data_IF_911413691317
#
_entry.id   IF_911413691317
#
_cell.length_a   1.000
_cell.length_b   1.000
_cell.length_c   1.000
_cell.angle_alpha   90.00
_cell.angle_beta   90.00
_cell.angle_gamma   90.00
#
_symmetry.space_group_name_H-M   'P 1'
#
loop_
_entity.id
_entity.type
_entity.pdbx_description
1 polymer ?
#
# COMPACT_ATOMS: atom_id res chain seq x y z
N UNK A 1 12.96 -16.42 6.31
CA UNK A 1 12.78 -15.85 5.87
C UNK A 1 12.91 -15.03 4.31
N UNK A 2 11.93 -15.15 3.73
CA UNK A 2 11.74 -15.56 2.11
C UNK A 2 12.54 -14.58 1.50
N UNK A 3 13.79 -14.70 0.57
CA UNK A 3 13.85 -13.66 -0.31
C UNK A 3 13.21 -13.18 -1.01
N UNK A 4 11.82 -12.27 -1.15
CA UNK A 4 11.13 -11.62 -1.75
C UNK A 4 12.55 -10.75 -2.95
N UNK A 5 12.34 -11.01 -4.20
CA UNK A 5 12.91 -10.33 -5.53
C UNK A 5 11.67 -9.09 -5.68
N UNK A 6 12.16 -7.77 -6.05
CA UNK A 6 11.51 -6.39 -5.93
C UNK A 6 10.22 -7.00 -7.44
N UNK A 7 10.76 -7.86 -8.38
CA UNK A 7 9.42 -8.03 -9.84
C UNK A 7 8.75 -9.03 -9.11
N UNK A 8 8.99 -10.13 -7.84
CA UNK A 8 7.70 -10.98 -7.37
C UNK A 8 7.09 -9.91 -6.38
N UNK A 9 7.29 -9.13 -5.23
CA UNK A 9 6.15 -7.81 -4.80
C UNK A 9 6.13 -7.07 -5.53
N UNK A 10 6.08 -6.79 -6.51
CA UNK A 10 5.74 -5.98 -7.68
C UNK A 10 4.62 -6.41 -7.94
N UNK A 11 4.38 -8.02 -8.73
CA UNK A 11 3.35 -8.45 -9.12
C UNK A 11 2.50 -8.94 -8.16
N UNK A 12 2.76 -9.37 -6.78
CA UNK A 12 2.18 -9.95 -5.86
C UNK A 12 0.92 -8.37 -5.48
N UNK A 13 1.71 -7.10 -5.48
CA UNK A 13 0.90 -6.10 -5.92
C UNK A 13 -0.33 -5.85 -6.38
N UNK A 14 0.65 -6.02 -7.48
CA UNK A 14 -0.59 -5.91 -8.52
C UNK A 14 -1.86 -6.96 -8.78
N UNK A 15 -1.41 -8.26 -8.05
CA UNK A 15 -2.51 -9.48 -8.09
C UNK A 15 -3.32 -9.38 -6.97
N UNK A 16 -3.33 -8.33 -6.02
CA UNK A 16 -3.87 -7.86 -5.00
C UNK A 16 -4.34 -6.62 -5.96
N UNK A 17 -4.82 -6.05 -6.77
CA UNK A 17 -5.46 -5.44 -7.34
C UNK A 17 -5.23 -3.71 -7.02
N UNK A 18 -3.97 -3.58 -6.48
CA UNK A 18 -3.35 -1.86 -6.54
C UNK A 18 -2.52 -2.24 -8.03
N UNK A 19 -2.55 -0.75 -7.99
CA UNK A 19 -2.34 -0.19 -9.79
C UNK A 19 -0.40 0.58 -9.30
N UNK A 20 0.41 0.91 -10.55
CA UNK A 20 1.59 1.22 -10.77
C UNK A 20 1.44 3.00 -10.31
N UNK A 21 0.03 3.35 -10.73
CA UNK A 21 -0.15 4.83 -10.30
C UNK A 21 0.35 4.97 -8.76
N UNK A 22 -0.66 4.25 -7.94
CA UNK A 22 -0.05 4.28 -6.43
C UNK A 22 1.58 4.34 -5.95
N UNK A 23 1.72 3.26 -6.65
CA UNK A 23 3.40 2.98 -6.14
C UNK A 23 4.58 4.19 -6.65
N UNK A 24 3.63 4.83 -8.15
CA UNK A 24 4.64 6.20 -8.51
C UNK A 24 4.34 7.33 -7.32
N UNK A 25 3.17 7.59 -6.95
CA UNK A 25 2.44 8.53 -5.95
C UNK A 25 3.63 8.42 -4.64
N UNK A 26 3.85 7.30 -4.22
CA UNK A 26 4.77 6.94 -3.03
C UNK A 26 6.14 7.16 -3.14
N UNK A 27 6.75 6.32 -4.70
CA UNK A 27 7.94 6.56 -4.05
C UNK A 27 8.70 7.25 -5.34
N UNK A 28 7.81 8.16 -6.16
CA UNK A 28 8.40 8.82 -7.36
C UNK A 28 9.13 8.18 -8.37
N UNK A 29 8.93 7.26 -8.31
CA UNK A 29 9.52 6.50 -9.62
C UNK A 29 8.16 6.34 -10.66
N UNK A 30 8.66 6.94 -11.74
CA UNK A 30 7.67 6.62 -12.95
C UNK A 30 7.27 5.55 -13.23
N UNK A 31 5.89 5.35 -13.60
CA UNK A 31 5.10 4.31 -13.81
C UNK A 31 5.57 3.74 -14.89
N UNK A 32 6.33 4.46 -16.15
CA UNK A 32 7.00 3.25 -16.86
C UNK A 32 8.58 2.28 -16.54
N UNK A 33 9.14 3.39 -15.59
CA UNK A 33 9.95 2.33 -14.81
C UNK A 33 9.34 1.20 -13.98
N UNK A 34 8.17 1.54 -13.27
CA UNK A 34 7.87 0.41 -12.80
C UNK A 34 7.30 -0.48 -13.45
N UNK A 35 6.64 -0.60 -14.83
CA UNK A 35 6.38 -1.64 -16.12
C UNK A 35 8.01 -2.11 -16.75
N UNK A 36 8.94 -1.41 -16.50
CA UNK A 36 10.34 -2.18 -17.45
C UNK A 36 10.68 -3.25 -15.82
N UNK A 37 10.52 -2.55 -14.79
CA UNK A 37 10.77 -3.50 -13.74
C UNK A 37 9.54 -5.01 -13.67
N UNK A 38 8.59 -4.24 -13.96
CA UNK A 38 7.33 -5.56 -14.01
C UNK A 38 7.74 -6.65 -15.18
N UNK A 39 8.28 -6.75 -16.30
CA UNK A 39 8.61 -6.99 -17.08
C UNK A 39 9.40 -7.41 -17.84
N UNK A 40 10.53 -7.07 -17.12
CA UNK A 40 11.91 -7.48 -17.51
C UNK A 40 12.64 -7.94 -16.28
N UNK A 41 13.15 -8.72 -15.81
CA UNK A 41 14.06 -9.67 -15.45
C UNK A 41 15.50 -8.82 -14.62
N UNK A 42 15.75 -8.83 -15.71
CA UNK A 42 17.48 -7.98 -15.79
C UNK A 42 17.42 -6.76 -15.58
N UNK A 43 15.90 -5.45 -15.87
CA UNK A 43 15.76 -4.34 -15.12
C UNK A 43 16.31 -3.64 -14.15
N UNK A 44 17.15 -2.72 -13.70
CA UNK A 44 17.44 -2.42 -12.32
C UNK A 44 17.61 -0.85 -12.67
N UNK A 45 16.85 -0.52 -11.89
CA UNK A 45 16.71 1.02 -11.39
C UNK A 45 17.76 1.86 -11.38
N UNK A 46 18.54 2.73 -12.08
CA UNK A 46 19.41 3.65 -12.17
C UNK A 46 19.66 4.43 -10.92
N UNK A 47 18.54 4.86 -10.20
CA UNK A 47 18.93 5.06 -8.68
C UNK A 47 18.56 4.26 -7.45
N UNK A 48 19.95 4.04 -6.89
CA UNK A 48 19.17 2.05 -6.22
C UNK A 48 19.33 3.08 -5.10
N UNK A 49 19.07 4.04 -4.52
CA UNK A 49 17.93 4.62 -3.07
C UNK A 49 16.91 4.50 -3.31
N UNK A 50 16.37 5.22 -4.82
CA UNK A 50 14.76 4.79 -5.50
C UNK A 50 14.44 3.55 -5.24
N UNK A 51 15.20 2.46 -5.57
CA UNK A 51 15.02 0.94 -5.41
C UNK A 51 15.14 0.70 -4.29
N UNK A 52 16.33 1.02 -3.39
CA UNK A 52 15.34 0.26 -1.85
C UNK A 52 14.33 0.81 -0.93
N UNK A 53 14.09 2.20 -1.48
CA UNK A 53 12.79 2.71 -0.82
C UNK A 53 11.61 2.13 -1.79
N UNK A 54 11.48 1.74 -2.94
CA UNK A 54 10.19 0.82 -3.33
C UNK A 54 10.24 -0.84 -2.70
N UNK A 55 11.62 -1.23 -2.52
CA UNK A 55 11.44 -2.81 -2.00
C UNK A 55 11.04 -2.42 -0.40
N UNK A 56 11.19 -0.83 0.36
CA UNK A 56 10.63 -1.08 1.99
C UNK A 56 9.20 -1.12 1.61
N UNK A 57 9.00 0.08 0.54
CA UNK A 57 7.46 0.45 0.46
C UNK A 57 6.32 -1.04 0.11
N UNK A 58 6.71 -1.78 -0.73
CA UNK A 58 6.55 -3.32 -1.30
C UNK A 58 6.26 -4.47 -0.05
N UNK A 59 7.33 -4.35 0.94
CA UNK A 59 7.16 -5.20 1.60
C UNK A 59 6.64 -4.69 2.78
N UNK A 60 6.28 -3.55 3.45
CA UNK A 60 5.27 -3.08 4.01
C UNK A 60 4.00 -3.15 3.43
N UNK A 61 3.37 -3.74 2.41
CA UNK A 61 2.49 -4.00 2.08
C UNK A 61 2.22 -4.76 1.71
N UNK A 62 2.81 -5.90 1.34
CA UNK A 62 2.84 -7.27 0.79
C UNK A 62 3.31 -8.25 2.23
N UNK A 63 4.14 -7.92 2.72
CA UNK A 63 4.54 -9.15 3.30
C UNK A 63 4.13 -8.80 5.14
N UNK A 64 3.54 -7.64 5.41
CA UNK A 64 3.56 -6.68 6.48
C UNK A 64 2.13 -6.90 6.44
N UNK A 65 1.69 -8.73 7.70
CA UNK A 65 0.38 -8.43 7.80
C UNK A 65 0.61 -9.41 9.52
N UNK A 66 0.41 -8.57 10.48
CA UNK A 66 0.20 -8.15 11.81
C UNK A 66 -1.35 -9.04 12.04
N UNK A 67 -1.05 -10.30 12.72
CA UNK A 67 -2.28 -11.22 13.56
C UNK A 67 -3.21 -10.25 14.21
N UNK A 68 -3.06 -8.87 14.43
CA UNK A 68 -3.86 -8.00 15.13
C UNK A 68 -4.76 -6.92 14.70
N UNK A 69 -6.37 -7.11 14.99
CA UNK A 69 -6.75 -6.35 14.05
C UNK A 69 -6.29 -4.87 14.87
N UNK A 70 -6.04 -4.60 16.24
CA UNK A 70 -5.97 -3.32 16.81
C UNK A 70 -4.92 -2.79 15.80
N UNK A 71 -3.95 -3.59 15.04
CA UNK A 71 -2.79 -2.41 14.48
C UNK A 71 -3.39 -1.84 13.18
N UNK A 72 -4.45 -2.71 12.24
CA UNK A 72 -5.48 -1.62 11.29
C UNK A 72 -5.97 -0.50 11.72
N UNK A 73 -6.62 -0.91 13.14
CA UNK A 73 -7.47 0.05 13.52
C UNK A 73 -7.06 1.33 14.01
N UNK A 74 -5.70 1.35 15.01
CA UNK A 74 -5.06 2.51 14.69
C UNK A 74 -4.84 3.04 13.55
N UNK A 75 -4.13 2.04 12.70
CA UNK A 75 -3.74 3.02 10.98
C UNK A 75 -5.18 3.67 10.45
N UNK A 76 -6.44 3.28 10.88
CA UNK A 76 -7.58 3.73 10.35
C UNK A 76 -7.49 5.42 11.11
N UNK A 77 -7.67 4.96 12.32
CA UNK A 77 -7.80 5.86 13.48
C UNK A 77 -6.82 7.19 13.09
N UNK A 78 -5.41 6.87 12.92
CA UNK A 78 -4.55 7.91 12.76
C UNK A 78 -4.62 8.48 10.86
N UNK A 79 -5.25 7.79 10.49
CA UNK A 79 -5.92 8.29 9.23
C UNK A 79 -7.01 9.63 9.25
N UNK A 80 -8.14 9.01 9.97
CA UNK A 80 -9.42 9.89 10.34
C UNK A 80 -8.81 11.10 11.13
N UNK A 81 -8.60 10.66 12.35
CA UNK A 81 -8.23 11.56 13.71
C UNK A 81 -7.53 12.29 13.22
N UNK A 82 -5.87 12.23 12.55
CA UNK A 82 -4.37 12.43 12.51
C UNK A 82 -4.16 13.54 11.53
N UNK A 83 -4.94 12.87 10.11
CA UNK A 83 -4.43 12.96 8.68
C UNK A 83 -6.01 13.81 8.64
N UNK A 84 -6.94 13.88 9.24
CA UNK A 84 -8.07 13.94 8.86
C UNK A 84 -9.15 14.09 7.64
N UNK A 85 -8.87 12.62 7.01
CA UNK A 85 -9.50 12.23 6.12
C UNK A 85 -10.89 11.61 6.49
N UNK A 86 -11.94 12.07 5.69
CA UNK A 86 -13.18 11.86 6.08
C UNK A 86 -13.53 9.84 6.43
N UNK A 87 -14.27 9.17 6.69
CA UNK A 87 -14.76 8.14 7.13
C UNK A 87 -15.22 7.31 5.61
N UNK A 88 -16.14 8.23 4.86
CA UNK A 88 -16.47 8.39 3.41
C UNK A 88 -15.65 7.67 2.50
N UNK A 89 -14.86 8.80 2.73
CA UNK A 89 -13.68 8.73 1.51
C UNK A 89 -12.74 7.54 1.50
N UNK A 90 -12.54 6.92 2.82
CA UNK A 90 -11.80 5.87 3.14
C UNK A 90 -12.29 4.57 2.66
N UNK A 91 -14.04 4.39 2.96
CA UNK A 91 -15.02 3.62 2.58
C UNK A 91 -15.13 3.43 1.20
N UNK A 92 -15.37 4.48 0.65
CA UNK A 92 -15.14 4.81 -1.13
C UNK A 92 -14.16 4.62 -1.48
N UNK A 93 -12.66 4.64 -1.33
CA UNK A 93 -11.62 4.14 -1.55
C UNK A 93 -11.57 2.51 -1.66
N UNK A 94 -11.90 1.75 -0.79
CA UNK A 94 -11.67 0.56 -0.35
C UNK A 94 -12.77 -0.11 -0.69
N UNK A 95 -13.91 0.33 -0.88
CA UNK A 95 -15.15 -0.30 -2.00
C UNK A 95 -15.83 -0.77 -0.94
N UNK A 96 -16.43 -0.06 -0.07
CA UNK A 96 -17.31 -0.50 0.90
C UNK A 96 -18.10 0.48 2.18
N UNK A 97 -18.72 0.12 2.44
CA UNK A 97 -19.62 1.42 3.20
C UNK A 97 -18.87 1.22 4.42
N UNK A 98 -19.53 2.47 5.34
CA UNK A 98 -18.94 2.82 6.54
C UNK A 98 -19.32 2.07 7.40
N UNK A 99 -20.12 1.36 7.84
CA UNK A 99 -20.37 0.43 8.59
C UNK A 99 -19.53 -0.57 8.65
N UNK A 100 -19.37 -1.30 7.28
CA UNK A 100 -18.65 -2.54 7.03
C UNK A 100 -17.22 -2.11 7.41
N UNK A 101 -16.69 -0.72 6.83
CA UNK A 101 -15.18 -0.47 7.05
C UNK A 101 -15.31 -0.47 8.72
N UNK A 102 -16.10 0.20 9.30
CA UNK A 102 -15.87 0.33 10.97
C UNK A 102 -15.61 -0.87 11.86
N UNK A 103 -16.95 -2.23 11.05
CA UNK A 103 -16.89 -3.55 11.84
C UNK A 103 -15.82 -4.48 10.61
N UNK A 104 -14.88 -4.16 10.42
CA UNK A 104 -13.92 -4.94 9.33
C UNK A 104 -13.27 -6.41 9.72
N UNK A 105 -13.25 -6.09 11.24
CA UNK A 105 -13.34 -7.39 11.58
C UNK A 105 -13.77 -8.28 11.74
N UNK A 106 -15.37 -8.20 11.39
CA UNK A 106 -16.21 -9.35 11.54
C UNK A 106 -16.83 -9.84 10.00
N UNK A 107 -15.70 -8.54 8.67
CA UNK A 107 -16.24 -9.43 7.38
C UNK A 107 -15.48 -10.01 6.38
N UNK A 108 -16.18 -10.91 6.02
CA UNK A 108 -15.76 -11.78 5.32
C UNK A 108 -14.29 -11.40 4.26
N UNK A 109 -14.33 -10.20 4.18
CA UNK A 109 -13.87 -9.66 3.24
C UNK A 109 -12.39 -8.77 3.95
N UNK A 110 -12.50 -9.26 5.58
CA UNK A 110 -11.32 -8.27 6.27
C UNK A 110 -9.99 -8.33 5.88
N UNK A 111 -8.99 -9.33 5.61
CA UNK A 111 -8.14 -9.44 4.94
C UNK A 111 -8.10 -8.51 3.45
N UNK A 112 -8.53 -8.33 2.71
CA UNK A 112 -8.82 -7.47 1.36
C UNK A 112 -8.74 -5.67 2.29
N UNK A 113 -9.85 -5.52 3.05
CA UNK A 113 -9.91 -4.22 4.11
C UNK A 113 -8.58 -3.87 4.52
N UNK A 114 -8.19 -5.11 5.58
CA UNK A 114 -6.99 -4.40 6.49
C UNK A 114 -5.79 -4.10 5.15
N UNK A 115 -5.53 -4.86 4.30
CA UNK A 115 -4.47 -4.46 2.71
C UNK A 115 -4.89 -2.74 2.53
N UNK A 116 -6.33 -2.90 2.05
CA UNK A 116 -6.22 -1.44 1.42
C UNK A 116 -6.24 -0.48 2.66
N UNK A 117 -6.46 -0.70 4.18
CA UNK A 117 -6.00 0.53 4.77
C UNK A 117 -4.86 0.28 4.69
N UNK A 118 -3.88 -0.08 4.95
CA UNK A 118 -2.51 -0.21 5.17
C UNK A 118 -1.81 0.25 3.70
N UNK A 119 -2.20 -0.14 2.67
CA UNK A 119 -2.10 0.40 1.12
C UNK A 119 -2.07 1.95 1.39
N UNK A 120 -3.20 2.29 1.95
CA UNK A 120 -3.72 3.75 1.80
C UNK A 120 -2.65 4.75 2.81
N UNK A 121 -2.85 3.99 3.83
CA UNK A 121 -1.68 4.89 5.12
C UNK A 121 -0.53 5.13 4.53
N UNK A 122 0.33 3.68 3.92
CA UNK A 122 1.32 3.95 3.59
C UNK A 122 1.30 4.59 2.35
N UNK A 123 0.92 4.66 1.58
CA UNK A 123 1.00 5.63 0.41
C UNK A 123 0.89 6.68 0.47
N UNK A 124 -0.06 7.35 1.62
CA UNK A 124 -0.24 8.78 2.22
C UNK A 124 0.84 9.28 2.51
N UNK A 125 1.57 8.64 3.66
CA UNK A 125 2.46 9.51 4.46
C UNK A 125 3.62 9.55 3.95
N UNK A 126 3.99 9.11 2.59
CA UNK A 126 5.10 9.15 1.54
C UNK A 126 4.78 9.70 0.13
N UNK A 127 3.72 10.18 0.60
CA UNK A 127 3.49 11.35 -0.88
C UNK A 127 3.94 12.66 -0.10
N UNK A 128 4.80 12.92 -1.04
CA UNK A 128 5.76 14.29 -0.77
C UNK A 128 4.68 15.77 -0.62
N UNK A 129 3.00 15.55 -1.47
CA UNK A 129 2.31 16.41 -1.10
C UNK A 129 2.05 16.85 0.18
N UNK A 130 2.26 15.87 1.47
CA UNK A 130 1.96 15.61 2.71
C UNK A 130 2.93 15.08 3.76
N UNK A 131 4.10 14.59 2.80
CA UNK A 131 5.49 14.76 3.95
C UNK A 131 6.35 15.63 3.90
N UNK A 132 6.42 16.60 4.63
CA UNK A 132 7.40 17.83 4.78
C UNK A 132 8.96 17.42 4.30
#
# INVERSE_FOLDING_TARGET
MELYSLQELLKQYLDWGFDFASISIATQIPEEELRQLYSNENYRLRDKDKEKYLMVFLLQICCEKPDNDEYYKALLESLTQCFKIPLEAIANYIGVDVDGLSGFESSSDKDRIEKCIAHLFTTFIRNPSYSV
#
